data_IF_776810954841
#
_entry.id   IF_776810954841
#
_cell.length_a   1.000
_cell.length_b   1.000
_cell.length_c   1.000
_cell.angle_alpha   90.00
_cell.angle_beta   90.00
_cell.angle_gamma   90.00
#
_symmetry.space_group_name_H-M   'P 1'
#
loop_
_entity.id
_entity.type
_entity.pdbx_description
1 polymer ?
#
# COMPACT_ATOMS: atom_id res chain seq x y z
N UNK A 1 5.89 -3.16 -13.26
CA UNK A 1 5.01 -3.04 -12.39
C UNK A 1 5.18 -1.87 -11.58
N UNK A 2 4.72 -0.80 -11.17
CA UNK A 2 4.54 -0.03 -9.99
C UNK A 2 4.06 -0.21 -8.71
N UNK A 3 4.24 -0.09 -7.55
CA UNK A 3 3.60 -0.20 -6.14
C UNK A 3 3.06 1.47 -5.75
N UNK A 4 1.71 1.41 -5.06
CA UNK A 4 0.77 1.94 -4.64
C UNK A 4 0.83 1.89 -3.03
N UNK A 5 1.20 2.69 -2.18
CA UNK A 5 1.65 2.27 -0.85
C UNK A 5 0.81 3.35 -0.06
N UNK A 6 -0.32 2.64 0.24
CA UNK A 6 -1.48 3.03 1.38
C UNK A 6 -0.99 3.35 2.75
N UNK A 7 -0.08 4.75 3.08
CA UNK A 7 0.22 4.26 4.17
C UNK A 7 -0.49 6.51 5.06
N UNK A 8 -1.60 6.56 5.02
CA UNK A 8 -2.34 7.75 5.57
C UNK A 8 -3.29 7.41 6.66
N UNK A 9 -3.33 6.41 6.86
CA UNK A 9 -4.03 5.78 8.39
C UNK A 9 -4.16 6.41 9.25
N UNK A 10 -4.79 6.50 10.55
CA UNK A 10 -4.64 7.28 11.50
C UNK A 10 -4.23 6.53 12.71
N UNK A 11 -4.66 4.84 12.43
CA UNK A 11 -3.96 4.00 13.30
C UNK A 11 -4.62 3.61 14.76
N UNK A 12 -5.76 4.45 14.85
CA UNK A 12 -6.70 4.73 16.46
C UNK A 12 -6.41 3.78 17.42
N UNK A 13 -6.57 2.53 16.61
CA UNK A 13 -6.35 0.94 17.29
C UNK A 13 -5.20 0.82 18.16
N UNK A 14 -3.65 1.64 17.71
CA UNK A 14 -3.18 1.15 18.30
C UNK A 14 -3.02 2.68 19.85
N UNK A 15 -3.71 2.94 19.88
CA UNK A 15 -3.98 4.44 21.37
C UNK A 15 -2.71 4.96 20.88
N UNK A 16 -1.98 4.91 22.54
CA UNK A 16 -0.24 5.54 22.57
C UNK A 16 0.52 5.33 21.61
N UNK A 17 0.40 4.46 20.85
CA UNK A 17 1.68 4.24 19.73
C UNK A 17 1.21 4.84 18.53
N UNK A 18 0.42 5.50 18.54
CA UNK A 18 0.00 6.45 17.13
C UNK A 18 -0.80 7.64 17.34
N UNK A 19 -0.31 8.31 19.03
CA UNK A 19 -0.77 9.51 18.90
C UNK A 19 -0.01 11.16 18.77
N UNK A 20 1.18 10.33 18.11
CA UNK A 20 2.06 11.56 17.64
C UNK A 20 2.63 10.95 16.23
N UNK A 21 2.42 9.46 15.96
CA UNK A 21 3.33 9.10 14.67
C UNK A 21 1.91 8.31 13.88
N UNK A 22 1.98 8.99 12.27
CA UNK A 22 1.52 7.85 11.41
C UNK A 22 1.77 6.08 11.69
N UNK A 23 0.86 5.31 11.67
CA UNK A 23 0.68 3.49 11.86
C UNK A 23 1.90 3.19 11.48
N UNK A 24 2.00 3.56 9.63
CA UNK A 24 3.16 3.09 9.24
C UNK A 24 4.50 3.28 9.69
N UNK A 25 4.67 4.36 10.35
CA UNK A 25 6.02 5.20 11.03
C UNK A 25 6.29 4.75 12.43
N UNK A 26 5.19 3.52 13.11
CA UNK A 26 5.50 3.03 14.52
C UNK A 26 6.81 1.89 14.35
N UNK A 27 7.58 1.99 15.47
CA UNK A 27 8.78 1.14 16.07
C UNK A 27 8.36 -0.03 15.90
N UNK A 28 9.37 -0.99 14.96
CA UNK A 28 8.84 -2.37 15.44
C UNK A 28 10.25 -3.30 15.40
N UNK A 29 10.61 -4.36 16.43
CA UNK A 29 11.39 -4.67 16.38
C UNK A 29 12.77 -3.85 17.04
N UNK A 30 12.37 -3.09 17.37
CA UNK A 30 13.83 -2.12 17.81
C UNK A 30 14.30 -0.76 17.09
N UNK A 31 14.76 -1.45 15.89
CA UNK A 31 15.24 -0.28 14.02
C UNK A 31 14.37 0.30 13.83
N UNK A 32 13.54 -1.08 13.18
CA UNK A 32 12.93 -0.65 12.22
C UNK A 32 11.68 0.07 12.39
N UNK A 33 10.57 0.39 11.10
CA UNK A 33 9.11 0.49 11.22
C UNK A 33 8.17 -0.14 10.81
N UNK A 34 7.14 -0.18 10.77
CA UNK A 34 5.91 -1.11 10.08
C UNK A 34 6.04 -0.99 8.57
N UNK A 35 6.47 0.41 7.62
CA UNK A 35 6.62 0.71 6.30
C UNK A 35 7.69 -0.16 5.36
N UNK A 36 8.85 0.00 6.38
CA UNK A 36 9.97 -1.13 6.08
C UNK A 36 9.64 -2.30 4.99
N UNK A 37 8.68 -2.87 5.88
CA UNK A 37 7.70 -4.50 5.36
C UNK A 37 7.57 -4.52 4.28
N UNK A 38 6.48 -3.74 3.76
CA UNK A 38 6.63 -3.33 2.16
C UNK A 38 7.31 -2.80 1.41
N UNK A 39 7.74 -1.86 1.93
CA UNK A 39 9.36 -1.64 1.20
C UNK A 39 10.28 -2.10 0.55
N UNK A 40 10.51 -3.14 1.71
CA UNK A 40 11.61 -4.37 1.45
C UNK A 40 11.05 -5.65 0.92
N UNK A 41 9.52 -5.85 0.69
CA UNK A 41 8.88 -6.57 -0.37
C UNK A 41 8.76 -6.00 -1.34
N UNK A 42 8.58 -5.03 -1.92
CA UNK A 42 8.71 -4.19 -3.28
C UNK A 42 9.88 -4.55 -3.41
N UNK A 43 11.13 -4.38 -3.19
CA UNK A 43 12.19 -4.35 -3.45
C UNK A 43 12.63 -5.57 -3.95
N UNK A 44 12.49 -6.47 -3.62
CA UNK A 44 13.15 -7.67 -2.93
C UNK A 44 11.87 -8.58 -4.46
N UNK A 45 10.60 -8.13 -4.77
CA UNK A 45 10.00 -8.43 -5.58
C UNK A 45 10.43 -7.88 -7.04
N UNK A 46 11.36 -7.12 -6.51
CA UNK A 46 12.10 -6.35 -8.28
C UNK A 46 10.97 -5.36 -8.76
N UNK A 47 10.14 -4.67 -7.77
CA UNK A 47 9.64 -3.56 -7.68
C UNK A 47 10.12 -1.94 -7.31
N UNK A 48 11.34 -1.35 -8.55
CA UNK A 48 11.86 -0.59 -8.49
C UNK A 48 11.30 1.14 -7.87
N UNK A 49 9.49 1.43 -8.30
CA UNK A 49 9.00 2.33 -8.44
C UNK A 49 8.21 2.27 -7.30
N UNK A 50 7.88 3.09 -6.27
CA UNK A 50 6.80 3.16 -4.98
C UNK A 50 6.49 4.61 -5.25
N UNK A 51 5.32 4.77 -5.34
CA UNK A 51 4.80 5.83 -4.64
C UNK A 51 4.08 5.66 -3.29
N UNK A 52 3.90 6.51 -2.44
CA UNK A 52 3.54 6.29 -0.79
C UNK A 52 2.44 7.53 -0.56
N UNK A 53 1.12 6.75 -0.37
CA UNK A 53 0.19 7.95 -0.42
C UNK A 53 0.12 8.52 1.29
N UNK A 54 0.53 9.58 1.49
CA UNK A 54 0.67 10.11 2.87
C UNK A 54 -0.06 10.80 3.34
N UNK A 55 -0.64 10.90 4.79
CA UNK A 55 -1.48 11.54 4.91
C UNK A 55 -1.93 12.22 6.33
N UNK A 56 -2.11 11.13 7.48
CA UNK A 56 -1.86 11.64 8.92
C UNK A 56 -0.39 11.61 9.32
N UNK A 57 -0.28 12.88 10.19
CA UNK A 57 0.98 12.57 10.65
C UNK A 57 2.16 12.55 10.11
N UNK A 58 2.64 12.93 9.08
CA UNK A 58 3.41 12.58 7.53
C UNK A 58 4.59 13.04 8.20
N UNK A 59 5.45 13.66 9.11
CA UNK A 59 6.66 14.20 9.15
C UNK A 59 7.48 13.05 9.38
N UNK A 60 7.43 12.50 10.75
CA UNK A 60 8.56 11.20 11.24
C UNK A 60 8.19 10.06 9.73
N UNK A 61 7.01 10.00 9.30
CA UNK A 61 7.53 8.69 8.12
C UNK A 61 7.75 9.53 6.81
N UNK A 62 7.96 10.13 6.56
CA UNK A 62 8.63 10.96 5.48
C UNK A 62 10.07 11.47 5.98
N UNK A 63 10.70 11.61 6.94
CA UNK A 63 11.36 11.61 7.35
C UNK A 63 12.41 10.26 7.13
N UNK A 64 11.47 9.04 7.90
CA UNK A 64 12.21 7.71 7.95
C UNK A 64 12.37 7.43 6.35
N UNK A 65 11.57 7.50 5.42
CA UNK A 65 11.60 7.05 4.02
C UNK A 65 13.00 7.90 3.34
N UNK A 66 12.64 8.93 3.65
CA UNK A 66 14.21 9.85 2.76
C UNK A 66 13.98 10.10 1.68
N UNK A 67 14.58 9.64 0.86
CA UNK A 67 14.88 9.58 -0.61
C UNK A 67 14.79 8.07 -0.82
N UNK A 68 14.51 6.97 -0.06
CA UNK A 68 15.03 6.04 -0.33
C UNK A 68 16.24 4.96 -0.39
N UNK A 69 16.82 5.68 0.34
CA UNK A 69 18.61 4.56 0.46
C UNK A 69 18.59 3.72 0.78
N UNK A 70 17.57 3.31 1.97
CA UNK A 70 17.89 2.06 2.62
C UNK A 70 17.07 0.77 2.14
N UNK A 71 16.70 0.60 0.73
CA UNK A 71 15.68 -0.17 -0.31
C UNK A 71 16.37 0.53 -1.59
N UNK A 72 17.58 1.11 -2.04
CA UNK A 72 18.49 1.02 -3.23
C UNK A 72 17.19 2.24 -3.91
N UNK A 73 15.99 2.50 -3.21
CA UNK A 73 15.02 3.32 -4.02
C UNK A 73 15.18 4.89 -4.02
N UNK A 74 16.80 5.37 -4.20
CA UNK A 74 16.76 6.64 -4.49
C UNK A 74 17.38 6.76 -6.57
N UNK A 75 16.54 6.59 -6.98
CA UNK A 75 16.84 6.26 -7.88
C UNK A 75 16.47 7.80 -9.22
N UNK A 76 17.23 8.09 -10.06
CA UNK A 76 16.93 8.87 -10.93
C UNK A 76 15.43 8.72 -11.91
N UNK A 77 15.28 7.98 -11.92
CA UNK A 77 13.83 6.94 -12.31
C UNK A 77 13.57 6.16 -11.87
N UNK A 78 11.93 6.23 -11.45
CA UNK A 78 11.62 5.24 -10.80
C UNK A 78 11.84 5.97 -9.03
N UNK A 79 12.06 5.19 -8.21
CA UNK A 79 12.57 5.21 -6.89
C UNK A 79 11.18 5.33 -5.89
N UNK A 80 11.40 6.09 -4.75
CA UNK A 80 10.08 6.04 -4.07
C UNK A 80 9.50 7.83 -3.47
N UNK A 81 8.98 7.64 -4.16
CA UNK A 81 7.84 9.33 -3.95
C UNK A 81 7.46 8.88 -3.12
N UNK A 82 7.15 10.09 -2.17
CA UNK A 82 5.93 10.64 -1.05
C UNK A 82 5.01 11.81 -1.80
N UNK A 83 3.39 10.86 -1.79
CA UNK A 83 2.45 11.52 -2.26
C UNK A 83 1.49 12.16 -1.58
N UNK A 84 1.55 13.51 -0.85
CA UNK A 84 0.58 13.95 0.15
C UNK A 84 -0.58 14.02 -0.59
N UNK A 85 -1.63 14.72 0.12
CA UNK A 85 -3.37 15.39 -0.55
C UNK A 85 -2.19 16.46 -0.88
N UNK A 86 -2.87 16.74 -2.04
CA UNK A 86 -2.16 18.40 -2.82
C UNK A 86 -3.60 19.02 -2.90
N UNK A 87 -3.63 20.36 -2.72
CA UNK A 87 -5.01 21.35 -3.52
C UNK A 87 -4.79 21.47 -4.88
N UNK A 88 -5.90 21.35 -5.58
CA UNK A 88 -6.24 22.01 -6.72
C UNK A 88 -6.57 23.26 -6.92
N UNK A 89 -6.74 24.00 -7.77
CA UNK A 89 -7.44 25.20 -7.93
C UNK A 89 -8.60 25.72 -7.46
N UNK A 90 -9.70 24.35 -7.54
CA UNK A 90 -11.24 24.30 -7.31
C UNK A 90 -11.48 23.63 -5.79
N UNK A 91 -10.75 22.64 -5.61
CA UNK A 91 -10.83 22.02 -4.39
C UNK A 91 -9.84 21.24 -3.86
N UNK A 92 -9.89 21.77 -2.55
CA UNK A 92 -8.57 21.56 -1.41
C UNK A 92 -9.24 20.01 -0.60
N UNK A 93 -9.05 18.81 -1.50
CA UNK A 93 -9.63 17.82 -0.26
C UNK A 93 -8.54 16.81 -0.41
N UNK A 94 -8.86 15.97 1.31
CA UNK A 94 -8.09 14.87 1.67
C UNK A 94 -8.28 14.10 0.77
N UNK A 95 -7.78 13.00 1.32
CA UNK A 95 -7.73 11.70 0.57
C UNK A 95 -9.87 11.49 1.64
N UNK A 96 -10.36 11.29 0.97
CA UNK A 96 -11.90 10.61 1.31
C UNK A 96 -11.76 8.99 1.73
N UNK A 97 -10.70 8.63 1.42
CA UNK A 97 -10.35 6.64 1.85
C UNK A 97 -9.41 6.15 0.49
N UNK A 98 -9.14 4.81 0.72
CA UNK A 98 -7.96 4.47 -0.08
C UNK A 98 -8.18 4.52 -1.64
N UNK A 99 -9.68 4.13 -1.96
CA UNK A 99 -9.80 4.30 -3.59
C UNK A 99 -9.78 5.33 -4.14
N UNK A 100 -10.08 6.83 -3.46
CA UNK A 100 -9.62 8.04 -3.93
C UNK A 100 -8.45 8.81 -3.36
N UNK A 101 -7.66 8.28 -2.72
CA UNK A 101 -6.34 8.29 -2.17
C UNK A 101 -5.47 7.81 -3.82
N UNK A 102 -5.75 6.78 -4.60
CA UNK A 102 -5.14 5.88 -5.60
C UNK A 102 -5.51 7.17 -7.07
N UNK A 103 -7.14 7.41 -6.73
CA UNK A 103 -7.69 8.19 -8.00
C UNK A 103 -7.19 9.71 -8.21
N UNK A 104 -6.71 10.11 -7.04
CA UNK A 104 -6.58 10.95 -6.89
C UNK A 104 -4.80 11.53 -7.37
N UNK A 105 -4.30 10.25 -7.39
CA UNK A 105 -2.57 9.79 -7.51
C UNK A 105 -2.79 9.53 -9.11
N UNK A 106 -3.84 9.48 -9.94
CA UNK A 106 -3.42 8.47 -11.03
C UNK A 106 -2.72 9.01 -12.38
N UNK A 107 -2.47 10.45 -12.28
CA UNK A 107 -1.31 11.18 -12.71
C UNK A 107 0.49 10.70 -12.49
N UNK A 108 0.22 10.45 -11.26
CA UNK A 108 1.75 9.94 -11.11
C UNK A 108 1.87 8.40 -11.82
N UNK A 109 0.99 7.72 -11.74
CA UNK A 109 1.37 6.58 -12.78
C UNK A 109 1.10 6.92 -13.78
N UNK A 110 1.05 7.32 -14.73
CA UNK A 110 0.46 7.52 -16.15
C UNK A 110 1.86 8.28 -16.16
N UNK A 111 2.32 8.84 -15.57
CA UNK A 111 3.89 9.40 -16.11
C UNK A 111 4.76 7.93 -16.23
N UNK A 112 5.06 6.39 -15.55
CA UNK A 112 5.60 5.48 -15.79
C UNK A 112 4.91 4.99 -17.14
N UNK A 113 3.29 5.31 -17.13
CA UNK A 113 2.86 3.78 -18.51
C UNK A 113 2.89 2.59 -17.78
N UNK A 114 2.69 2.30 -16.75
CA UNK A 114 3.00 0.82 -16.32
C UNK A 114 2.16 -0.14 -16.53
N UNK A 115 1.98 -1.36 -17.00
CA UNK A 115 1.40 -2.30 -17.52
C UNK A 115 0.38 -2.72 -16.32
N UNK A 116 0.94 -3.03 -15.18
CA UNK A 116 0.64 -3.47 -13.68
C UNK A 116 0.94 -2.34 -12.69
N UNK A 117 -0.52 -2.36 -11.91
CA UNK A 117 -0.06 -1.14 -10.45
C UNK A 117 -0.20 -2.47 -9.27
N UNK A 118 0.48 -2.57 -8.35
CA UNK A 118 0.36 -2.63 -7.07
C UNK A 118 -0.12 -1.87 -6.36
N UNK A 119 -0.81 -2.61 -5.29
CA UNK A 119 -1.96 -1.36 -4.14
C UNK A 119 -1.19 -2.00 -3.01
N UNK A 120 -0.89 -1.48 -2.18
CA UNK A 120 -0.39 -2.02 -0.42
C UNK A 120 -0.66 -1.28 0.15
N UNK A 121 -0.99 -2.16 1.31
CA UNK A 121 -0.94 -1.30 2.85
C UNK A 121 0.11 -0.78 3.31
N UNK A 122 0.15 0.16 3.74
CA UNK A 122 1.45 0.62 4.31
C UNK A 122 1.56 -0.03 5.76
N UNK A 123 1.13 -0.87 6.62
CA UNK A 123 0.40 -0.85 7.95
C UNK A 123 0.57 -2.45 8.02
N UNK A 124 0.65 -2.98 7.34
CA UNK A 124 1.13 -4.65 6.97
C UNK A 124 2.16 -5.32 7.22
N UNK A 125 2.82 -6.10 8.35
CA UNK A 125 4.04 -6.89 8.71
C UNK A 125 3.64 -7.60 8.36
N UNK A 126 4.40 -8.33 6.84
CA UNK A 126 4.34 -10.02 6.35
C UNK A 126 5.91 -9.63 5.52
N UNK A 127 5.82 -10.60 5.43
CA UNK A 127 7.03 -11.03 3.99
C UNK A 127 6.15 -11.82 3.06
N UNK A 128 6.22 -11.17 1.34
CA UNK A 128 5.40 -11.73 0.11
C UNK A 128 6.24 -11.36 -0.76
N UNK A 129 6.40 -12.35 -1.89
CA UNK A 129 7.32 -11.90 -2.95
C UNK A 129 5.96 -11.66 -3.93
N UNK A 130 6.06 -10.29 -4.77
CA UNK A 130 4.56 -10.06 -4.97
C UNK A 130 4.90 -11.04 -6.77
N UNK A 131 6.09 -10.89 -7.15
CA UNK A 131 6.36 -11.61 -8.71
C UNK A 131 5.11 -12.80 -8.95
N UNK A 132 5.27 -13.75 -7.40
CA UNK A 132 4.10 -14.60 -7.60
C UNK A 132 2.89 -14.28 -7.79
N UNK A 133 2.57 -13.15 -7.30
CA UNK A 133 1.40 -12.96 -7.54
C UNK A 133 1.40 -12.04 -8.53
N UNK A 134 1.96 -11.37 -9.38
CA UNK A 134 1.91 -11.08 -10.61
C UNK A 134 1.51 -12.18 -11.86
N UNK A 135 2.52 -13.39 -11.64
CA UNK A 135 2.42 -13.94 -12.32
C UNK A 135 0.92 -15.04 -12.13
N UNK A 136 0.51 -15.15 -11.40
CA UNK A 136 -0.92 -15.73 -10.98
C UNK A 136 -1.66 -14.90 -11.92
N UNK A 137 -1.81 -13.64 -11.19
CA UNK A 137 -2.59 -12.63 -12.53
C UNK A 137 -2.37 -12.49 -13.97
N UNK A 138 -1.44 -12.96 -14.29
CA UNK A 138 -0.78 -12.82 -15.74
C UNK A 138 -2.16 -14.26 -16.20
N UNK A 139 -1.18 -15.36 -15.69
CA UNK A 139 -1.59 -16.73 -15.66
C UNK A 139 -3.34 -17.10 -15.78
N UNK A 140 -3.77 -16.24 -15.65
CA UNK A 140 -5.78 -16.35 -14.67
C UNK A 140 -6.00 -15.17 -16.08
N UNK A 141 -5.35 -13.94 -16.59
CA UNK A 141 -5.80 -13.43 -17.42
C UNK A 141 -6.80 -12.10 -16.93
N UNK A 142 -6.45 -12.23 -15.67
CA UNK A 142 -7.66 -11.34 -14.65
C UNK A 142 -7.31 -9.83 -14.65
N UNK A 143 -8.36 -9.21 -14.50
CA UNK A 143 -8.20 -7.72 -14.41
C UNK A 143 -8.10 -7.20 -12.74
N UNK A 144 -8.42 -7.63 -11.86
CA UNK A 144 -7.36 -7.72 -10.44
C UNK A 144 -7.49 -8.83 -9.88
N UNK A 145 -6.49 -8.96 -8.90
CA UNK A 145 -6.26 -10.09 -8.20
C UNK A 145 -5.97 -9.75 -6.94
N UNK A 146 -6.80 -10.15 -5.72
CA UNK A 146 -6.86 -10.15 -4.38
C UNK A 146 -5.84 -10.88 -3.42
N UNK A 147 -4.93 -10.72 -2.88
CA UNK A 147 -4.70 -11.44 -1.91
C UNK A 147 -5.45 -11.60 -0.89
N UNK A 148 -5.84 -12.87 0.15
CA UNK A 148 -6.25 -13.25 0.83
C UNK A 148 -5.70 -14.31 1.57
N UNK A 149 -6.49 -14.45 2.95
CA UNK A 149 -6.25 -15.31 3.91
C UNK A 149 -7.58 -16.10 4.29
N UNK A 150 -7.78 -17.39 4.52
CA UNK A 150 -8.84 -17.71 5.22
C UNK A 150 -9.23 -17.12 6.73
N UNK A 151 -10.07 -17.17 7.13
CA UNK A 151 -10.49 -16.30 8.66
C UNK A 151 -11.33 -17.33 9.40
N UNK A 152 -11.73 -18.09 10.50
CA UNK A 152 -12.30 -18.17 11.43
C UNK A 152 -14.03 -17.41 11.34
N UNK A 153 -14.90 -17.78 10.69
CA UNK A 153 -16.34 -17.17 10.63
C UNK A 153 -16.60 -16.54 11.87
N UNK A 154 -16.53 -16.83 12.91
CA UNK A 154 -16.43 -15.85 14.51
C UNK A 154 -15.99 -14.51 14.05
N UNK A 155 -14.76 -14.74 13.49
CA UNK A 155 -14.29 -13.31 12.76
C UNK A 155 -14.34 -12.72 11.41
N UNK A 156 -15.21 -13.11 10.74
CA UNK A 156 -15.98 -12.99 9.58
C UNK A 156 -16.07 -10.96 9.74
N UNK A 157 -16.96 -11.02 10.64
CA UNK A 157 -17.51 -9.29 10.59
C UNK A 157 -16.39 -8.74 11.04
N UNK A 158 -15.18 -8.87 10.66
CA UNK A 158 -13.93 -7.87 10.96
C UNK A 158 -13.39 -7.42 10.08
N UNK A 159 -13.74 -7.81 8.97
CA UNK A 159 -13.15 -8.00 7.83
C UNK A 159 -13.64 -7.76 6.40
N UNK A 160 -13.62 -7.17 5.12
CA UNK A 160 -13.89 -7.53 3.97
C UNK A 160 -13.83 -8.94 3.67
N UNK A 161 -15.07 -9.73 3.15
CA UNK A 161 -14.64 -11.14 2.65
C UNK A 161 -15.05 -11.65 1.53
N UNK A 162 -14.20 -11.94 0.73
CA UNK A 162 -13.95 -12.59 0.10
C UNK A 162 -14.85 -13.78 -1.11
N UNK A 163 -15.71 -14.17 -1.55
CA UNK A 163 -16.07 -15.18 -1.84
C UNK A 163 -15.85 -15.91 -2.93
N UNK A 164 -15.21 -16.70 -3.37
CA UNK A 164 -14.25 -17.46 -4.93
C UNK A 164 -14.82 -18.97 -4.98
N UNK A 165 -15.19 -19.09 -6.29
CA UNK A 165 -15.65 -20.24 -6.78
C UNK A 165 -13.77 -21.35 -6.72
N UNK A 166 -14.28 -22.53 -7.01
CA UNK A 166 -13.02 -23.81 -7.22
C UNK A 166 -12.12 -23.23 -8.12
N UNK A 167 -12.17 -22.03 -9.23
CA UNK A 167 -10.84 -21.87 -9.98
C UNK A 167 -10.52 -20.47 -9.58
N UNK A 168 -10.50 -20.26 -8.00
CA UNK A 168 -9.92 -18.90 -7.45
C UNK A 168 -10.73 -17.68 -7.96
N UNK A 169 -11.82 -18.03 -8.86
CA UNK A 169 -12.56 -16.34 -9.23
C UNK A 169 -13.54 -15.75 -8.48
N UNK A 170 -13.66 -14.45 -8.14
CA UNK A 170 -14.12 -13.93 -7.21
C UNK A 170 -15.49 -13.74 -7.55
N UNK A 171 -16.54 -14.11 -6.79
CA UNK A 171 -17.97 -14.56 -7.05
C UNK A 171 -18.60 -13.28 -6.24
N UNK A 172 -18.35 -13.12 -4.87
CA UNK A 172 -19.33 -12.09 -4.38
C UNK A 172 -17.78 -11.31 -3.31
N UNK A 173 -18.18 -9.87 -3.17
CA UNK A 173 -17.82 -9.19 -1.87
C UNK A 173 -18.38 -8.50 -0.89
N UNK A 174 -18.08 -9.15 0.13
CA UNK A 174 -18.95 -8.70 1.47
C UNK A 174 -18.13 -7.85 2.31
N UNK A 175 -18.54 -6.69 2.69
CA UNK A 175 -17.57 -5.46 3.19
C UNK A 175 -18.42 -5.63 4.67
N UNK A 176 -17.85 -5.20 5.35
CA UNK A 176 -17.99 -5.21 7.37
C UNK A 176 -19.37 -3.85 7.72
#
# INVERSE_FOLDING_TARGET
>A
MIAMLLAGGQGSRLGVLTADVAKPAVAFGGKYRIIDFPLSNCINSGIDTVGVLTQYQPLRLNTHIGIGIPWDLDRNNGGVTVLPPYERSDNSEWYTGTANAIYQNLRYMEQYNPEYVLILSGDHIYKMDYEVMLDFHKENNADVTIATMPVPLEEASRFGIVIADENKRITEFEEK
#
